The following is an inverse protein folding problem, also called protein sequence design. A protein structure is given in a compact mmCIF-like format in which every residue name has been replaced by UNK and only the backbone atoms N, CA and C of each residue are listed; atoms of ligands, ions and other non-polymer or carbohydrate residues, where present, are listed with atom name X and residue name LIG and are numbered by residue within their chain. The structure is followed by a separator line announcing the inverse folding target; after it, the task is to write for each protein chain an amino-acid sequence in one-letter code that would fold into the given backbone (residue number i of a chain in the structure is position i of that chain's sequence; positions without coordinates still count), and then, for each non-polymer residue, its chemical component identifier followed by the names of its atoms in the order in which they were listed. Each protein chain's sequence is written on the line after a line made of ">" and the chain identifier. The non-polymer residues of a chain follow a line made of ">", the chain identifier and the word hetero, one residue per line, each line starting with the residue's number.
data_IF_137388762055
#
_entry.id   IF_137388762055
#
_cell.length_a   1.000
_cell.length_b   1.000
_cell.length_c   1.000
_cell.angle_alpha   90.00
_cell.angle_beta   90.00
_cell.angle_gamma   90.00
#
_symmetry.space_group_name_H-M   'P 1'
#
loop_
_entity.id
_entity.type
_entity.pdbx_description
1 polymer ?
#
# COMPACT_ATOMS: atom_id res chain seq x y z
N UNK A 1 -58.19 -27.90 4.26
CA UNK A 1 -57.14 -28.22 4.31
C UNK A 1 -55.97 -27.46 3.72
N UNK A 2 -55.36 -26.87 3.53
CA UNK A 2 -54.11 -26.43 2.99
C UNK A 2 -52.73 -26.46 3.88
N UNK A 3 -51.94 -27.52 3.08
CA UNK A 3 -50.76 -27.77 3.49
C UNK A 3 -49.81 -27.10 3.17
N UNK A 4 -49.16 -26.00 4.24
CA UNK A 4 -48.54 -24.74 3.62
C UNK A 4 -46.90 -25.65 3.36
N UNK A 5 -46.21 -25.56 1.75
CA UNK A 5 -45.11 -25.95 1.60
C UNK A 5 -44.23 -24.69 1.98
N UNK A 6 -43.65 -24.49 3.27
CA UNK A 6 -42.68 -24.02 3.87
C UNK A 6 -41.39 -24.45 2.58
N UNK A 7 -41.20 -23.87 1.51
CA UNK A 7 -39.86 -24.21 0.62
C UNK A 7 -38.72 -23.64 1.56
N UNK A 8 -38.23 -24.24 1.91
CA UNK A 8 -36.81 -23.60 2.94
C UNK A 8 -35.77 -23.65 1.07
N UNK A 9 -35.65 -22.39 1.32
CA UNK A 9 -34.62 -22.32 0.59
C UNK A 9 -33.49 -21.89 1.01
N UNK A 10 -32.35 -22.84 1.67
CA UNK A 10 -31.72 -23.14 2.32
C UNK A 10 -30.85 -21.84 1.33
N UNK A 11 -30.20 -20.90 1.79
CA UNK A 11 -29.13 -19.89 1.77
C UNK A 11 -27.62 -20.74 1.47
N UNK A 12 -27.92 -21.57 0.60
CA UNK A 12 -26.67 -21.55 0.40
C UNK A 12 -24.96 -20.09 0.29
N UNK A 13 -24.62 -20.10 1.72
CA UNK A 13 -23.41 -19.34 1.73
C UNK A 13 -22.35 -19.73 0.69
N UNK A 14 -22.11 -18.89 0.13
CA UNK A 14 -21.26 -19.10 -1.24
C UNK A 14 -19.69 -19.73 -0.26
N UNK A 15 -19.07 -20.94 -0.99
CA UNK A 15 -18.11 -21.69 -0.42
C UNK A 15 -17.16 -20.15 -0.02
N UNK A 16 -16.66 -20.50 1.06
CA UNK A 16 -15.40 -19.35 1.47
C UNK A 16 -14.20 -20.22 0.52
N UNK A 17 -13.80 -19.60 -0.62
CA UNK A 17 -12.58 -19.80 -1.03
C UNK A 17 -11.38 -19.80 -0.34
N UNK A 18 -10.61 -20.50 0.61
CA UNK A 18 -9.92 -20.50 0.96
C UNK A 18 -8.82 -20.39 -0.12
N UNK A 19 -7.96 -19.06 0.08
CA UNK A 19 -6.28 -19.04 -0.51
C UNK A 19 -5.29 -20.06 -0.32
N UNK A 20 -4.74 -21.08 -0.68
CA UNK A 20 -3.27 -21.87 -0.28
C UNK A 20 -2.40 -20.73 0.78
N UNK A 21 -1.62 -21.34 1.54
CA UNK A 21 -0.45 -20.48 1.89
C UNK A 21 0.53 -20.04 0.48
N UNK A 22 0.69 -21.06 -0.37
CA UNK A 22 1.51 -20.89 -1.43
C UNK A 22 1.27 -19.67 -2.33
N UNK A 23 -0.11 -19.67 -2.39
CA UNK A 23 -0.97 -18.93 -3.46
C UNK A 23 -0.99 -17.15 -2.46
N UNK A 24 -1.32 -17.55 -1.40
CA UNK A 24 -0.90 -16.18 -0.84
C UNK A 24 0.32 -15.49 -0.75
N UNK A 25 1.61 -16.41 -0.49
CA UNK A 25 2.96 -16.05 -0.64
C UNK A 25 3.42 -15.58 -2.22
N UNK A 26 2.71 -16.08 -3.39
CA UNK A 26 2.85 -16.20 -4.68
C UNK A 26 2.54 -14.35 -4.93
N UNK A 27 1.30 -14.22 -4.32
CA UNK A 27 0.72 -12.90 -4.68
C UNK A 27 0.70 -12.01 -4.29
N UNK A 28 1.42 -12.36 -2.81
CA UNK A 28 2.17 -10.78 -1.98
C UNK A 28 3.90 -10.72 -2.72
N UNK A 29 4.68 -11.60 -3.06
CA UNK A 29 6.13 -11.18 -3.69
C UNK A 29 5.73 -10.51 -4.89
N UNK A 30 4.59 -11.17 -6.00
CA UNK A 30 4.30 -10.24 -7.06
C UNK A 30 3.81 -8.84 -6.66
N UNK A 31 3.07 -8.59 -5.80
CA UNK A 31 2.75 -6.71 -5.35
C UNK A 31 3.77 -6.25 -4.94
N UNK A 32 4.58 -7.06 -4.15
CA UNK A 32 5.73 -6.21 -3.46
C UNK A 32 6.56 -6.40 -5.28
N UNK A 33 7.36 -6.77 -5.59
CA UNK A 33 7.92 -6.58 -6.64
C UNK A 33 7.16 -5.55 -7.51
N UNK A 34 6.11 -5.71 -8.06
CA UNK A 34 5.47 -4.45 -8.67
C UNK A 34 5.79 -3.24 -7.76
N UNK A 35 5.39 -3.08 -6.59
CA UNK A 35 5.91 -1.82 -5.53
C UNK A 35 6.94 -1.48 -5.87
N UNK A 36 7.87 -1.85 -6.07
CA UNK A 36 9.11 -1.77 -6.16
C UNK A 36 9.71 -1.34 -7.12
N UNK A 37 9.03 -1.96 -8.37
CA UNK A 37 9.17 -1.32 -9.76
C UNK A 37 9.00 0.31 -10.06
N UNK A 38 7.08 0.56 -9.67
CA UNK A 38 6.47 1.50 -9.53
C UNK A 38 7.43 2.18 -8.82
N UNK A 39 7.82 2.05 -7.52
CA UNK A 39 8.90 3.05 -6.82
C UNK A 39 9.84 3.37 -7.49
N UNK A 40 10.78 2.98 -7.96
CA UNK A 40 12.14 2.89 -8.87
C UNK A 40 11.93 3.74 -9.95
N UNK A 41 10.60 4.00 -10.70
CA UNK A 41 10.40 4.79 -11.77
C UNK A 41 10.24 6.15 -11.06
N UNK A 42 9.77 6.06 -9.99
CA UNK A 42 9.18 7.57 -8.86
C UNK A 42 10.69 8.40 -8.70
N UNK A 43 11.61 7.31 -8.47
CA UNK A 43 13.22 7.91 -8.15
C UNK A 43 13.53 8.67 -9.10
N UNK A 44 13.26 7.83 -10.60
CA UNK A 44 13.70 8.62 -11.72
C UNK A 44 12.68 10.02 -12.38
N UNK A 45 12.10 9.85 -11.60
CA UNK A 45 11.16 11.07 -11.91
C UNK A 45 11.62 12.22 -10.23
N UNK A 46 11.52 11.76 -9.54
CA UNK A 46 12.12 12.61 -8.51
C UNK A 46 13.20 13.07 -8.75
N UNK A 47 14.54 12.48 -9.53
CA UNK A 47 16.13 13.14 -10.13
C UNK A 47 15.39 14.70 -11.05
N UNK A 48 14.14 14.47 -11.84
CA UNK A 48 13.53 15.54 -12.45
C UNK A 48 13.81 16.87 -11.73
N UNK A 49 13.09 16.92 -10.75
CA UNK A 49 12.61 17.72 -9.73
C UNK A 49 13.58 18.22 -8.84
N UNK A 50 14.86 17.20 -8.25
CA UNK A 50 15.46 17.41 -7.50
C UNK A 50 16.38 18.71 -7.02
N UNK A 51 16.52 19.46 -8.28
CA UNK A 51 16.93 21.02 -8.24
C UNK A 51 16.15 21.93 -7.73
N UNK A 52 14.62 21.76 -7.60
CA UNK A 52 13.90 22.36 -7.24
C UNK A 52 13.85 23.00 -5.43
N UNK A 53 14.23 21.52 -4.79
CA UNK A 53 14.55 20.94 -3.79
C UNK A 53 13.06 21.34 -2.86
N UNK A 54 12.42 20.61 -3.67
CA UNK A 54 10.80 20.55 -2.59
C UNK A 54 10.76 19.39 -1.46
N UNK A 55 10.83 19.77 0.05
CA UNK A 55 10.69 19.09 1.01
C UNK A 55 9.81 18.12 1.20
N UNK A 56 8.36 18.47 0.62
CA UNK A 56 7.35 17.30 0.60
C UNK A 56 7.76 15.89 0.05
N UNK A 57 8.09 15.75 -0.87
CA UNK A 57 9.01 15.13 -2.05
C UNK A 57 10.07 14.12 -1.41
N UNK A 58 10.89 14.83 -0.82
CA UNK A 58 11.71 14.17 0.33
C UNK A 58 11.32 13.34 1.36
N UNK A 59 10.56 13.95 1.85
CA UNK A 59 9.52 13.20 3.06
C UNK A 59 8.85 11.94 2.65
N UNK A 60 7.91 12.28 1.62
CA UNK A 60 7.17 10.99 0.98
C UNK A 60 8.12 9.88 0.47
N UNK A 61 9.09 10.44 0.06
CA UNK A 61 10.43 9.26 -0.30
C UNK A 61 10.78 8.60 0.11
N UNK A 62 11.58 8.85 1.37
CA UNK A 62 11.93 8.42 2.91
C UNK A 62 10.95 7.64 3.35
N UNK A 63 9.61 7.99 3.43
CA UNK A 63 8.48 7.16 4.14
C UNK A 63 8.15 5.81 3.03
N UNK A 64 8.14 5.80 1.76
CA UNK A 64 8.03 4.98 0.70
C UNK A 64 9.04 3.88 0.54
N UNK A 65 10.28 4.49 1.07
CA UNK A 65 11.15 3.64 1.11
C UNK A 65 11.34 2.54 2.24
N UNK A 66 11.06 3.32 3.31
CA UNK A 66 10.83 2.46 5.09
C UNK A 66 9.65 1.37 4.83
N UNK A 67 8.59 1.45 4.16
CA UNK A 67 7.33 0.80 3.98
C UNK A 67 7.80 -0.02 2.87
N UNK A 68 8.66 0.24 1.40
CA UNK A 68 9.15 -1.18 0.99
C UNK A 68 9.95 -2.17 1.79
N UNK A 69 11.16 -1.55 2.27
CA UNK A 69 11.56 -2.50 2.98
C UNK A 69 11.47 -3.38 4.18
N UNK A 70 10.40 -2.71 4.67
CA UNK A 70 9.44 -3.54 5.77
C UNK A 70 8.82 -4.74 5.30
N UNK A 71 8.23 -4.24 3.48
CA UNK A 71 7.49 -5.54 3.17
C UNK A 71 8.21 -6.70 2.65
N UNK A 72 9.55 -6.13 2.40
CA UNK A 72 10.49 -7.23 1.53
C UNK A 72 10.84 -7.42 3.20
N UNK A 73 11.19 -7.00 3.98
CA UNK A 73 11.75 -8.15 5.45
C UNK A 73 10.55 -9.00 5.64
N UNK A 74 8.98 -8.41 5.76
CA UNK A 74 8.36 -9.43 6.11
C UNK A 74 8.23 -10.90 5.51
N UNK A 75 8.19 -10.45 3.41
CA UNK A 75 8.53 -11.44 2.68
C UNK A 75 9.39 -12.33 2.74
N UNK A 76 10.55 -12.35 3.87
CA UNK A 76 12.46 -13.07 4.02
C UNK A 76 12.42 -13.82 5.20
N UNK A 77 11.53 -12.40 6.45
CA UNK A 77 12.16 -12.96 7.60
C UNK A 77 10.64 -12.66 8.71
N UNK A 78 9.81 -13.18 9.16
CA UNK A 78 9.46 -12.72 10.26
C UNK A 78 10.00 -12.10 11.67
N UNK A 79 9.76 -10.62 12.09
CA UNK A 79 9.76 -10.60 13.55
C UNK A 79 9.66 -11.37 14.59
N UNK A 80 10.29 -11.71 15.76
CA UNK A 80 10.29 -11.78 16.72
C UNK A 80 8.95 -12.16 16.89
N UNK A 81 7.71 -12.92 17.53
CA UNK A 81 6.58 -12.94 17.95
C UNK A 81 5.75 -13.26 16.63
N UNK A 82 5.98 -13.03 15.27
CA UNK A 82 5.20 -13.75 14.01
C UNK A 82 5.28 -15.13 13.69
N UNK A 83 4.50 -15.46 13.31
CA UNK A 83 4.71 -16.75 12.60
C UNK A 83 5.88 -17.27 11.30
N UNK A 84 6.60 -18.19 11.29
CA UNK A 84 7.30 -18.49 10.26
C UNK A 84 6.50 -18.60 9.20
N UNK A 85 5.14 -18.16 8.58
CA UNK A 85 4.58 -18.17 7.93
C UNK A 85 3.88 -16.94 8.17
N UNK A 86 4.32 -15.30 8.15
CA UNK A 86 3.41 -14.16 7.78
C UNK A 86 3.61 -14.11 6.32
N UNK A 87 2.75 -13.27 5.86
CA UNK A 87 2.70 -13.07 4.44
C UNK A 87 2.12 -11.79 4.88
N UNK A 88 2.33 -10.59 4.14
CA UNK A 88 1.91 -9.09 4.12
C UNK A 88 0.60 -9.55 3.58
N UNK A 89 -0.20 -8.59 4.75
CA UNK A 89 -1.61 -8.81 4.14
C UNK A 89 -2.27 -7.81 3.00
N UNK A 90 -3.20 -7.58 2.62
CA UNK A 90 -3.81 -7.41 1.26
C UNK A 90 -3.94 -5.50 2.09
N UNK A 91 -4.12 -5.13 3.14
CA UNK A 91 -4.38 -3.74 4.06
C UNK A 91 -2.99 -3.75 3.80
N UNK A 92 -1.61 -4.18 3.90
CA UNK A 92 -0.01 -3.65 3.90
C UNK A 92 -0.08 -3.07 2.58
N UNK A 93 -0.28 -4.60 1.93
CA UNK A 93 -0.21 -3.82 0.23
C UNK A 93 -0.65 -2.24 -0.65
N UNK A 94 -1.99 -2.02 0.63
CA UNK A 94 -3.07 -0.96 -0.29
C UNK A 94 -1.98 -0.09 0.63
N UNK A 95 -1.71 0.00 2.12
CA UNK A 95 -1.03 1.01 2.51
C UNK A 95 0.24 1.46 1.80
N UNK A 96 0.66 0.40 0.86
CA UNK A 96 2.34 0.75 0.35
C UNK A 96 1.70 1.89 -1.04
N UNK A 97 0.82 0.90 -1.62
CA UNK A 97 0.16 1.80 -2.92
C UNK A 97 -0.16 3.10 -2.50
N UNK A 98 -1.04 3.17 -1.73
CA UNK A 98 -1.32 4.86 -1.04
C UNK A 98 -0.22 5.82 -1.00
N UNK A 99 1.22 5.10 -0.13
CA UNK A 99 1.96 5.78 -0.14
C UNK A 99 2.83 6.12 -0.95
N UNK A 100 2.92 5.09 -2.47
CA UNK A 100 3.41 5.66 -3.85
C UNK A 100 3.04 7.24 -4.28
N UNK A 101 1.18 6.49 -4.09
CA UNK A 101 0.53 7.75 -5.01
C UNK A 101 0.72 8.92 -4.30
N UNK A 102 1.19 9.02 -3.15
CA UNK A 102 0.99 10.42 -2.26
C UNK A 102 2.58 10.70 -3.07
N UNK A 103 3.31 10.33 -3.40
CA UNK A 103 5.20 10.11 -3.73
C UNK A 103 4.85 10.66 -4.78
N UNK A 104 3.68 10.11 -5.83
CA UNK A 104 3.65 10.74 -7.13
C UNK A 104 2.73 12.16 -6.99
N UNK A 105 1.91 12.15 -6.52
CA UNK A 105 1.31 13.47 -6.16
C UNK A 105 2.20 14.64 -5.90
N UNK A 106 3.50 14.00 -4.83
CA UNK A 106 3.95 15.40 -4.15
C UNK A 106 5.21 15.55 -5.62
N UNK A 107 5.25 14.73 -6.40
CA UNK A 107 6.47 14.93 -7.38
C UNK A 107 6.03 15.79 -8.31
N UNK A 108 4.81 15.56 -8.87
CA UNK A 108 3.43 16.15 -9.94
C UNK A 108 3.70 17.75 -9.45
N UNK A 109 3.27 17.82 -8.10
CA UNK A 109 3.29 18.81 -7.43
C UNK A 109 4.08 19.98 -7.49
N UNK A 110 5.32 19.35 -7.11
CA UNK A 110 6.61 20.08 -7.16
C UNK A 110 7.00 20.45 -8.61
N UNK A 111 6.53 19.34 -9.76
CA UNK A 111 6.85 20.26 -11.00
C UNK A 111 6.22 20.73 -11.38
N UNK A 112 4.95 21.18 -11.13
CA UNK A 112 3.77 22.62 -11.34
C UNK A 112 4.41 23.90 -10.68
N UNK A 113 4.36 23.47 -9.52
CA UNK A 113 4.78 24.48 -8.33
C UNK A 113 5.86 24.39 -7.36
N UNK A 114 7.46 24.64 -8.00
CA UNK A 114 8.65 24.47 -7.34
C UNK A 114 8.83 25.43 -5.99
N UNK A 115 7.76 26.15 -5.70
CA UNK A 115 7.76 26.63 -4.47
C UNK A 115 6.28 26.72 -3.72
N UNK A 116 5.29 25.85 -3.66
CA UNK A 116 4.39 25.70 -2.69
C UNK A 116 4.80 25.97 -1.65
N UNK A 117 4.76 27.14 -0.71
CA UNK A 117 4.87 27.40 0.66
C UNK A 117 4.00 26.27 0.84
N UNK A 118 4.31 25.69 1.95
CA UNK A 118 4.00 24.66 3.19
C UNK A 118 3.31 25.41 3.64
N UNK A 119 1.79 26.10 3.59
CA UNK A 119 1.31 26.59 4.79
C UNK A 119 0.75 25.26 5.88
N UNK A 120 1.66 24.89 6.59
CA UNK A 120 1.55 24.24 8.11
C UNK A 120 0.20 24.43 8.33
N UNK A 121 -0.95 23.88 8.53
CA UNK A 121 -2.36 23.72 9.03
C UNK A 121 -1.66 23.90 10.42
N UNK A 122 -2.07 25.15 10.96
CA UNK A 122 -2.47 25.01 12.12
C UNK A 122 -3.45 24.89 12.38
N UNK A 123 -3.46 23.84 13.70
CA UNK A 123 -4.22 23.52 14.69
C UNK A 123 -4.88 24.77 15.50
N UNK A 124 -5.90 24.57 14.81
CA UNK A 124 -6.42 25.79 16.08
C UNK A 124 -7.05 25.30 16.99
N UNK A 125 -6.17 25.77 18.21
CA UNK A 125 -6.84 24.93 19.60
C UNK A 125 -8.36 25.73 19.59
N UNK A 126 -9.15 24.98 19.82
CA UNK A 126 -10.25 25.27 20.62
C UNK A 126 -10.19 24.93 22.69
#
# INVERSE_FOLDING_TARGET
>A
MASSAILFAGCQAPPIAHTTHDKRITEAKTAIQFLSKRYQQLKIEEKKVASLNCPPVKKRDEKAERMLNRLHAAAVHPHEGQSSFHIPTHLDLQNAEKDLDKLSAAIEECQDHPQAEIEDFKEEKL
#
